data_IF_954257126324
#
_entry.id   IF_954257126324
#
_cell.length_a   1.000
_cell.length_b   1.000
_cell.length_c   1.000
_cell.angle_alpha   90.00
_cell.angle_beta   90.00
_cell.angle_gamma   90.00
#
_symmetry.space_group_name_H-M   'P 1'
#
loop_
_entity.id
_entity.type
_entity.pdbx_description
1 polymer ?
#
# COMPACT_ATOMS: atom_id res chain seq x y z
N UNK A 1 -0.01 1.95 20.92
CA UNK A 1 -0.28 3.44 20.36
C UNK A 1 0.85 3.63 19.28
N UNK A 2 1.81 2.99 19.10
CA UNK A 2 3.11 3.34 18.04
C UNK A 2 2.89 3.36 16.49
N UNK A 3 1.32 3.11 16.48
CA UNK A 3 1.26 2.82 14.66
C UNK A 3 0.48 4.25 14.13
N UNK A 4 0.04 5.28 15.40
CA UNK A 4 -0.43 6.58 14.70
C UNK A 4 1.04 7.01 14.52
N UNK A 5 1.72 7.36 15.21
CA UNK A 5 3.21 8.35 14.95
C UNK A 5 3.86 7.93 13.09
N UNK A 6 3.09 6.93 12.77
CA UNK A 6 3.77 6.90 11.05
C UNK A 6 2.30 7.41 10.01
N UNK A 7 3.07 8.32 9.27
CA UNK A 7 1.96 8.75 8.12
C UNK A 7 0.87 8.39 7.68
N UNK A 8 1.87 6.72 7.61
CA UNK A 8 0.39 6.03 6.89
C UNK A 8 -0.59 5.37 7.75
N UNK A 9 -0.37 5.17 9.43
CA UNK A 9 -0.92 4.78 9.73
C UNK A 9 -2.09 5.66 10.21
N UNK A 10 -1.12 7.38 10.22
CA UNK A 10 -2.41 8.52 10.83
C UNK A 10 -3.40 8.46 9.63
N UNK A 11 -2.76 8.39 8.58
CA UNK A 11 -3.91 8.34 7.73
C UNK A 11 -5.35 7.52 7.40
N UNK A 12 -4.88 6.20 7.66
CA UNK A 12 -5.22 5.04 7.49
C UNK A 12 -6.69 5.01 8.67
N UNK A 13 -6.23 5.23 10.01
CA UNK A 13 -6.75 5.00 11.51
C UNK A 13 -7.54 6.62 11.63
N UNK A 14 -6.76 7.41 11.31
CA UNK A 14 -7.54 8.70 11.92
C UNK A 14 -8.58 9.71 10.77
N UNK A 15 -7.30 10.55 9.66
CA UNK A 15 -8.09 11.02 8.51
C UNK A 15 -8.87 10.82 7.75
N UNK A 16 -8.53 9.57 7.19
CA UNK A 16 -9.27 8.73 5.85
C UNK A 16 -11.38 8.48 6.59
N UNK A 17 -11.36 7.39 7.83
CA UNK A 17 -12.00 7.27 8.65
C UNK A 17 -12.95 8.69 8.72
N UNK A 18 -12.52 9.39 9.66
CA UNK A 18 -12.92 10.88 9.92
C UNK A 18 -13.32 11.17 8.75
N UNK A 19 -12.65 11.39 7.79
CA UNK A 19 -13.12 12.24 6.70
C UNK A 19 -14.41 12.29 5.88
N UNK A 20 -14.72 10.61 6.14
CA UNK A 20 -16.20 9.85 5.63
C UNK A 20 -17.14 9.62 6.65
N UNK A 21 -17.05 10.27 8.08
CA UNK A 21 -18.03 9.50 9.39
C UNK A 21 -17.83 7.83 9.81
N UNK A 22 -16.56 7.26 8.94
CA UNK A 22 -16.48 6.36 9.32
C UNK A 22 -15.79 5.63 10.96
N UNK A 23 -14.76 5.16 10.82
CA UNK A 23 -14.30 4.83 12.58
C UNK A 23 -13.11 4.02 12.40
N UNK A 24 -11.82 4.45 13.35
CA UNK A 24 -10.33 3.68 13.04
C UNK A 24 -10.53 2.61 14.27
N UNK A 25 -10.18 1.38 14.28
CA UNK A 25 -10.28 0.65 15.26
C UNK A 25 -8.63 0.15 15.41
N UNK A 26 -8.44 0.42 16.69
CA UNK A 26 -7.03 1.11 17.24
C UNK A 26 -6.33 -0.62 18.08
N UNK A 27 -5.28 -1.59 17.73
CA UNK A 27 -4.78 -1.92 18.52
C UNK A 27 -3.62 -1.36 19.16
N UNK A 28 -4.20 -1.63 20.77
CA UNK A 28 -2.72 -0.40 21.15
C UNK A 28 -1.59 -1.78 21.49
N UNK A 29 -1.49 -2.87 21.71
CA UNK A 29 -0.28 -4.08 21.70
C UNK A 29 0.06 -4.36 19.88
N UNK A 30 1.03 -5.51 20.07
CA UNK A 30 1.89 -5.90 19.00
C UNK A 30 0.83 -6.71 18.28
N UNK A 31 0.63 -6.15 16.34
CA UNK A 31 -0.20 -6.86 15.74
C UNK A 31 -0.09 -8.23 15.78
N UNK A 32 0.29 -9.07 16.63
CA UNK A 32 0.24 -10.36 16.44
C UNK A 32 -1.11 -11.34 15.27
N UNK A 33 -0.86 -11.66 14.77
CA UNK A 33 -1.99 -12.44 14.26
C UNK A 33 -2.93 -12.81 14.33
N UNK A 34 -3.10 -13.72 16.06
CA UNK A 34 -4.06 -14.06 15.93
C UNK A 34 -4.87 -13.03 16.94
N UNK A 35 -4.12 -11.98 17.60
CA UNK A 35 -4.80 -10.60 18.02
C UNK A 35 -5.48 -10.04 16.73
N UNK A 36 -5.31 -9.75 15.63
CA UNK A 36 -5.44 -9.28 14.40
C UNK A 36 -6.62 -9.85 14.10
N UNK A 37 -6.57 -11.21 14.00
CA UNK A 37 -7.64 -12.08 13.70
C UNK A 37 -8.68 -11.97 14.39
N UNK A 38 -8.75 -11.82 15.82
CA UNK A 38 -9.82 -11.82 16.92
C UNK A 38 -10.32 -10.56 16.72
N UNK A 39 -9.80 -9.27 16.62
CA UNK A 39 -9.76 -7.88 16.28
C UNK A 39 -10.52 -7.77 15.23
N UNK A 40 -10.21 -8.50 14.21
CA UNK A 40 -11.24 -8.55 12.86
C UNK A 40 -12.76 -9.08 13.21
N UNK A 41 -12.99 -10.19 13.70
CA UNK A 41 -14.05 -10.98 14.13
C UNK A 41 -14.91 -10.15 15.41
N UNK A 42 -13.96 -9.56 16.30
CA UNK A 42 -14.92 -8.66 16.90
C UNK A 42 -15.99 -7.61 16.71
N UNK A 43 -15.03 -6.43 15.72
CA UNK A 43 -15.23 -5.49 15.20
C UNK A 43 -15.72 -5.32 14.19
N UNK A 44 -15.71 -6.17 13.05
CA UNK A 44 -16.00 -6.23 11.77
C UNK A 44 -15.34 -4.99 10.70
N UNK A 45 -14.39 -4.66 10.82
CA UNK A 45 -13.86 -3.53 10.07
C UNK A 45 -14.07 -4.19 8.40
N UNK A 46 -14.22 -3.04 7.65
CA UNK A 46 -14.56 -2.95 6.44
C UNK A 46 -13.01 -2.77 5.25
N UNK A 47 -12.06 -1.90 5.83
CA UNK A 47 -11.14 -2.20 5.61
C UNK A 47 -10.04 -2.31 6.19
N UNK A 48 -9.13 -3.38 5.50
CA UNK A 48 -7.81 -3.30 6.89
C UNK A 48 -6.23 -3.21 5.93
N UNK A 49 -5.72 -2.51 6.68
CA UNK A 49 -4.24 -1.86 6.40
C UNK A 49 -3.46 -2.74 7.14
N UNK A 50 -2.27 -3.27 6.36
CA UNK A 50 -1.33 -3.63 7.07
C UNK A 50 -0.06 -3.89 5.80
N UNK A 51 0.89 -4.35 6.33
CA UNK A 51 2.47 -4.31 5.21
C UNK A 51 2.55 -5.89 5.14
N UNK A 52 3.41 -6.07 4.09
CA UNK A 52 3.97 -7.39 3.23
C UNK A 52 4.08 -8.97 4.29
N UNK A 53 4.94 -8.31 5.36
CA UNK A 53 5.19 -9.57 6.42
C UNK A 53 4.44 -9.41 7.19
N UNK A 54 4.02 -8.80 7.44
CA UNK A 54 2.10 -9.19 8.46
C UNK A 54 1.08 -9.71 7.40
N UNK A 55 1.01 -9.71 5.99
CA UNK A 55 -0.18 -10.41 5.37
C UNK A 55 0.59 -11.65 5.45
N UNK A 56 2.09 -12.28 5.11
CA UNK A 56 2.29 -13.22 4.68
C UNK A 56 2.31 -14.31 6.54
N UNK A 57 2.08 -13.49 7.83
CA UNK A 57 2.04 -14.05 8.61
C UNK A 57 0.73 -14.18 9.15
N UNK A 58 0.09 -13.81 8.49
CA UNK A 58 -2.11 -13.79 8.28
C UNK A 58 -1.96 -15.25 7.83
N UNK A 59 -1.56 -15.15 6.60
CA UNK A 59 -1.88 -15.80 5.53
C UNK A 59 -1.44 -17.25 5.91
N UNK A 60 -0.25 -17.31 6.81
CA UNK A 60 0.42 -18.82 7.00
C UNK A 60 -0.59 -19.11 8.30
N UNK A 61 -0.71 -18.18 9.25
CA UNK A 61 -2.04 -18.51 10.40
C UNK A 61 -3.37 -19.31 10.26
N UNK A 62 -3.95 -18.52 8.85
CA UNK A 62 -4.96 -18.79 8.56
C UNK A 62 -4.94 -20.15 7.46
N UNK A 63 -3.63 -20.81 7.30
CA UNK A 63 -3.67 -21.92 6.65
C UNK A 63 -3.54 -22.64 7.50
N UNK A 64 -2.75 -22.61 8.94
CA UNK A 64 -2.68 -23.37 9.79
C UNK A 64 -3.94 -23.87 10.62
N UNK A 65 -4.77 -22.68 10.86
CA UNK A 65 -5.99 -22.72 11.00
C UNK A 65 -7.24 -23.10 10.11
N UNK A 66 -6.96 -23.16 8.88
CA UNK A 66 -8.59 -23.91 8.09
C UNK A 66 -9.32 -22.53 7.85
N UNK A 67 -8.56 -20.95 8.27
CA UNK A 67 -9.91 -19.87 8.13
C UNK A 67 -9.51 -19.40 6.78
N UNK A 68 -10.81 -19.42 6.29
CA UNK A 68 -11.14 -19.19 4.65
C UNK A 68 -11.61 -17.51 4.51
N UNK A 69 -12.16 -16.85 5.83
CA UNK A 69 -12.77 -15.63 5.67
C UNK A 69 -11.71 -14.94 6.28
N UNK A 70 -12.15 -13.35 6.27
CA UNK A 70 -11.65 -12.67 6.66
C UNK A 70 -12.74 -11.15 8.05
N UNK A 71 -14.02 -12.06 7.54
CA UNK A 71 -15.37 -11.41 8.20
C UNK A 71 -16.07 -10.17 7.27
N UNK A 72 -16.29 -9.24 7.89
CA UNK A 72 -16.62 -8.02 6.86
C UNK A 72 -15.89 -7.30 6.19
N UNK A 73 -14.23 -7.71 5.99
CA UNK A 73 -13.25 -6.84 5.40
C UNK A 73 -13.40 -7.09 3.94
N UNK A 74 -13.54 -5.94 2.88
CA UNK A 74 -14.15 -5.96 1.68
C UNK A 74 -12.91 -5.29 1.34
N UNK A 75 -12.13 -4.86 1.92
CA UNK A 75 -10.31 -4.14 1.18
C UNK A 75 -9.49 -4.43 2.09
N UNK A 76 -8.72 -4.80 1.45
CA UNK A 76 -6.92 -4.97 2.27
C UNK A 76 -5.90 -3.92 1.41
N UNK A 77 -5.07 -3.08 2.02
CA UNK A 77 -3.95 -2.25 1.69
C UNK A 77 -2.70 -2.35 1.72
N UNK A 78 -1.85 -2.40 1.31
CA UNK A 78 -0.42 -2.63 1.91
C UNK A 78 0.31 -1.79 1.09
N UNK A 79 1.64 -1.25 2.14
CA UNK A 79 2.42 -0.52 1.66
C UNK A 79 3.78 -0.27 2.64
N UNK A 80 4.61 0.47 2.35
CA UNK A 80 6.40 0.40 2.96
C UNK A 80 7.28 -0.83 2.79
N UNK A 81 6.92 -2.10 1.90
CA UNK A 81 7.91 -2.92 1.29
C UNK A 81 6.90 -3.17 -0.09
N UNK A 82 7.27 -4.09 -1.17
CA UNK A 82 6.71 -3.83 -2.02
C UNK A 82 6.32 -5.50 -1.80
N UNK A 83 4.81 -6.03 -2.17
CA UNK A 83 4.19 -7.08 -1.89
C UNK A 83 4.41 -7.78 -3.12
N UNK A 84 5.20 -9.23 -2.42
CA UNK A 84 5.30 -10.16 -3.18
C UNK A 84 4.69 -10.75 -3.87
N UNK A 85 4.42 -11.42 -5.21
CA UNK A 85 3.20 -11.80 -5.87
C UNK A 85 2.71 -12.95 -5.50
N UNK A 86 3.07 -14.06 -4.88
CA UNK A 86 2.94 -15.42 -4.22
C UNK A 86 2.30 -14.68 -3.02
N UNK A 87 2.48 -13.87 -2.17
CA UNK A 87 1.67 -13.87 -1.37
C UNK A 87 0.16 -13.06 -2.01
N UNK A 88 0.39 -12.09 -2.79
CA UNK A 88 -1.04 -11.47 -3.17
C UNK A 88 -1.81 -12.73 -3.97
N UNK A 89 -1.51 -13.62 -4.27
CA UNK A 89 -1.88 -14.30 -5.31
C UNK A 89 -2.94 -15.52 -4.29
N UNK A 90 -1.76 -15.96 -3.40
CA UNK A 90 -2.65 -16.85 -2.15
C UNK A 90 -3.30 -15.86 -1.61
N UNK A 91 -3.33 -14.77 -0.97
CA UNK A 91 -4.42 -14.32 0.00
C UNK A 91 -5.67 -13.98 -0.99
N UNK A 92 -5.23 -13.96 -1.82
CA UNK A 92 -6.62 -13.41 -3.02
C UNK A 92 -7.31 -14.68 -3.05
N UNK A 93 -6.50 -16.18 -2.94
CA UNK A 93 -7.37 -17.27 -3.74
C UNK A 93 -8.15 -17.79 -1.86
N UNK A 94 -7.45 -17.40 -1.44
CA UNK A 94 -7.53 -18.11 0.25
C UNK A 94 -9.00 -17.12 1.12
N UNK A 95 -9.11 -15.90 0.81
CA UNK A 95 -9.78 -14.86 1.25
C UNK A 95 -11.12 -14.25 0.10
N UNK A 96 -11.01 -14.40 -0.91
CA UNK A 96 -11.40 -13.35 -2.09
C UNK A 96 -11.33 -11.98 -2.42
N UNK A 97 -10.36 -11.28 -1.38
CA UNK A 97 -10.21 -10.14 -1.13
C UNK A 97 -8.87 -9.76 -1.89
N UNK A 98 -8.65 -8.67 -2.44
CA UNK A 98 -7.66 -7.94 -3.31
C UNK A 98 -7.20 -7.09 -2.02
N UNK A 99 -5.29 -7.66 -2.10
CA UNK A 99 -4.48 -6.54 -1.44
C UNK A 99 -4.21 -5.14 -2.31
N UNK A 100 -4.32 -3.96 -2.13
CA UNK A 100 -4.02 -2.66 -2.88
C UNK A 100 -2.73 -2.49 -2.59
N UNK A 101 -1.33 -3.07 -3.18
CA UNK A 101 0.11 -2.48 -3.15
C UNK A 101 -0.01 -0.98 -3.44
N UNK A 102 0.82 -0.32 -2.56
CA UNK A 102 0.73 0.92 -2.80
C UNK A 102 2.01 1.77 -2.34
N UNK A 103 2.46 2.88 -3.34
CA UNK A 103 3.83 3.26 -2.63
C UNK A 103 3.63 4.57 -2.24
N UNK A 104 3.93 4.95 -0.61
CA UNK A 104 3.76 6.26 -0.34
C UNK A 104 5.25 6.64 0.84
N UNK A 105 4.92 8.30 1.04
CA UNK A 105 5.90 8.35 1.73
C UNK A 105 5.53 9.18 2.90
N UNK A 106 6.35 9.53 4.24
CA UNK A 106 6.29 10.82 5.26
C UNK A 106 5.82 12.23 4.72
N UNK A 107 6.88 12.65 3.13
CA UNK A 107 6.54 13.84 2.90
C UNK A 107 5.73 14.20 1.86
N UNK A 108 5.41 13.31 1.47
CA UNK A 108 3.66 13.00 1.01
C UNK A 108 2.70 12.41 1.45
N UNK A 109 3.01 12.50 2.89
CA UNK A 109 2.12 12.37 4.00
C UNK A 109 1.53 10.34 3.75
N UNK A 110 1.34 10.31 2.59
CA UNK A 110 0.68 9.18 2.35
C UNK A 110 0.64 8.55 0.76
N UNK A 111 0.00 7.57 0.41
CA UNK A 111 0.08 6.81 -0.68
C UNK A 111 -0.25 7.72 -1.72
N UNK A 112 0.52 7.96 -3.03
CA UNK A 112 0.60 8.26 -4.24
C UNK A 112 0.58 7.84 -5.43
N UNK A 113 0.93 6.27 -5.20
CA UNK A 113 0.98 5.47 -6.27
C UNK A 113 0.26 4.33 -5.38
N UNK A 114 -0.94 3.86 -5.91
CA UNK A 114 -1.81 2.80 -6.19
C UNK A 114 -2.23 1.66 -6.65
N UNK A 115 -2.50 0.47 -6.55
CA UNK A 115 -3.29 -0.29 -6.84
C UNK A 115 -4.92 -0.07 -6.80
N UNK A 116 -5.98 -0.34 -7.95
CA UNK A 116 -7.24 0.09 -7.85
C UNK A 116 -7.55 -1.36 -7.66
N UNK A 117 -8.80 -1.48 -6.75
CA UNK A 117 -9.93 -2.50 -6.38
C UNK A 117 -10.60 -2.90 -7.89
N UNK A 118 -10.34 -3.94 -8.63
CA UNK A 118 -10.60 -4.73 -8.97
C UNK A 118 -9.33 -5.24 -10.33
N UNK A 119 -8.26 -4.18 -10.06
CA UNK A 119 -7.58 -3.80 -11.28
C UNK A 119 -5.83 -4.44 -10.51
N UNK A 120 -6.08 -5.31 -9.36
CA UNK A 120 -4.96 -5.32 -8.66
C UNK A 120 -4.50 -6.65 -8.97
N UNK A 121 -3.14 -6.32 -9.16
CA UNK A 121 -1.71 -7.33 -9.68
C UNK A 121 -0.76 -7.34 -8.61
N UNK A 122 -0.54 -8.58 -7.94
CA UNK A 122 0.95 -9.31 -7.82
C UNK A 122 1.97 -8.58 -8.80
N UNK A 123 3.07 -8.01 -7.84
CA UNK A 123 4.17 -7.76 -8.12
C UNK A 123 4.00 -6.19 -9.22
N UNK A 124 2.88 -5.48 -8.76
CA UNK A 124 2.56 -3.79 -9.58
C UNK A 124 2.62 -3.15 -8.31
N UNK A 125 2.84 -1.88 -8.36
CA UNK A 125 2.11 -0.42 -7.37
C UNK A 125 0.91 -0.48 -7.79
N UNK A 126 0.16 -0.37 -8.89
CA UNK A 126 -0.59 0.41 -9.90
C UNK A 126 -0.20 1.48 -10.62
N UNK A 127 -1.24 2.46 -10.32
CA UNK A 127 -1.75 3.89 -11.04
C UNK A 127 -1.07 5.07 -10.07
N UNK A 128 -0.83 5.98 -10.18
CA UNK A 128 -0.92 7.42 -9.66
C UNK A 128 -2.54 7.68 -9.30
N UNK A 129 -2.39 7.95 -8.28
CA UNK A 129 -3.55 8.67 -7.61
C UNK A 129 -3.90 9.89 -8.05
N UNK A 130 -5.00 10.06 -8.39
CA UNK A 130 -5.41 11.59 -9.07
C UNK A 130 -5.51 12.61 -7.88
N UNK A 131 -4.51 13.49 -8.47
CA UNK A 131 -3.68 15.08 -7.71
C UNK A 131 -2.40 14.72 -7.66
N UNK A 132 -1.95 13.51 -7.84
CA UNK A 132 -0.48 13.76 -7.61
C UNK A 132 -0.09 13.43 -9.17
N UNK A 133 1.08 13.92 -9.74
CA UNK A 133 2.12 13.44 -10.92
C UNK A 133 3.42 12.84 -10.64
N UNK A 134 4.36 12.29 -11.28
CA UNK A 134 5.33 11.80 -10.97
C UNK A 134 6.14 12.22 -12.36
N UNK A 135 7.39 11.62 -12.19
CA UNK A 135 8.34 11.79 -12.98
C UNK A 135 9.51 10.99 -12.52
N UNK A 136 10.00 9.79 -13.61
CA UNK A 136 11.32 8.98 -13.35
C UNK A 136 12.55 10.53 -14.05
N UNK A 137 13.19 10.13 -12.96
CA UNK A 137 15.29 11.07 -13.75
C UNK A 137 15.83 10.77 -13.14
N UNK A 138 16.95 10.65 -14.19
CA UNK A 138 18.30 10.31 -14.42
C UNK A 138 19.18 11.02 -13.12
N UNK A 139 20.20 10.71 -12.52
CA UNK A 139 21.07 11.27 -11.50
C UNK A 139 21.55 13.15 -12.14
N UNK A 140 21.24 13.35 -12.99
CA UNK A 140 21.48 14.97 -13.44
C UNK A 140 19.87 15.53 -13.81
N UNK A 141 18.66 14.57 -12.97
CA UNK A 141 17.52 15.52 -13.08
C UNK A 141 16.97 15.16 -14.25
N UNK A 142 17.15 14.64 -15.21
CA UNK A 142 16.48 15.18 -16.88
C UNK A 142 15.41 13.77 -16.74
N UNK A 143 14.52 13.86 -17.65
CA UNK A 143 13.11 13.08 -17.40
C UNK A 143 13.26 12.21 -18.53
N UNK A 144 13.45 11.10 -17.75
CA UNK A 144 13.59 9.66 -18.57
C UNK A 144 12.30 9.42 -19.18
N UNK A 145 12.40 9.44 -20.85
CA UNK A 145 11.44 9.34 -21.15
C UNK A 145 10.59 8.08 -20.80
N UNK A 146 9.63 7.90 -20.68
CA UNK A 146 8.65 6.69 -20.07
C UNK A 146 8.88 5.87 -21.50
N UNK A 147 9.55 5.08 -21.63
CA UNK A 147 9.29 4.42 -23.13
C UNK A 147 8.27 3.75 -23.03
N UNK A 148 7.58 4.01 -24.17
CA UNK A 148 6.52 3.64 -25.04
C UNK A 148 6.13 1.87 -24.48
N UNK A 149 7.17 0.92 -24.29
CA UNK A 149 7.46 -0.42 -24.53
C UNK A 149 7.57 -0.89 -22.66
N UNK A 150 7.30 0.05 -21.54
CA UNK A 150 7.61 -0.41 -20.68
C UNK A 150 6.06 -0.08 -20.03
N UNK A 151 4.85 -1.20 -20.29
CA UNK A 151 3.81 -1.08 -19.49
C UNK A 151 3.36 -0.19 -17.82
N UNK A 152 2.48 0.32 -17.60
CA UNK A 152 2.34 1.18 -16.88
C UNK A 152 2.04 0.32 -15.80
N UNK A 153 2.20 -0.95 -15.43
CA UNK A 153 2.32 -2.34 -14.58
C UNK A 153 3.91 -2.49 -13.61
N UNK A 154 4.75 -2.38 -14.71
CA UNK A 154 5.61 -2.80 -14.28
C UNK A 154 6.81 -2.12 -13.38
N UNK A 155 6.40 -0.98 -12.74
CA UNK A 155 7.08 -0.58 -11.85
C UNK A 155 7.92 -1.08 -10.93
N UNK A 156 7.39 -2.55 -10.78
CA UNK A 156 8.26 -3.05 -9.65
C UNK A 156 9.14 -4.11 -10.48
N UNK A 157 9.34 -4.61 -11.47
CA UNK A 157 10.44 -5.41 -11.77
C UNK A 157 11.77 -4.64 -12.42
N UNK A 158 11.50 -3.18 -12.30
CA UNK A 158 12.93 -3.13 -12.18
C UNK A 158 13.44 -1.86 -10.66
N UNK A 159 12.48 -2.18 -9.96
CA UNK A 159 12.99 -1.41 -8.77
C UNK A 159 13.95 -2.28 -8.00
N UNK A 160 13.88 -3.71 -8.24
CA UNK A 160 14.37 -4.65 -7.45
C UNK A 160 16.54 -4.49 -7.71
N UNK A 161 16.60 -3.58 -8.87
CA UNK A 161 18.51 -3.55 -9.56
C UNK A 161 18.59 -2.28 -9.77
N UNK A 162 17.92 -1.60 -9.88
CA UNK A 162 18.22 0.33 -10.28
C UNK A 162 18.66 0.93 -9.33
N UNK A 163 18.97 0.96 -8.50
CA UNK A 163 19.72 1.86 -7.05
C UNK A 163 20.47 2.10 -7.23
N UNK A 164 20.90 2.46 -8.20
CA UNK A 164 22.45 3.20 -8.57
C UNK A 164 22.40 4.61 -9.06
N UNK A 165 21.41 4.86 -10.15
CA UNK A 165 20.70 5.92 -10.93
C UNK A 165 19.87 6.75 -11.39
N UNK A 166 18.75 6.12 -10.81
CA UNK A 166 17.34 6.83 -11.21
C UNK A 166 16.48 7.38 -9.81
N UNK A 167 16.20 8.05 -9.90
CA UNK A 167 15.13 9.09 -8.87
C UNK A 167 13.84 8.82 -9.18
N UNK A 168 12.78 8.84 -8.52
CA UNK A 168 11.52 9.57 -8.43
C UNK A 168 11.38 10.77 -7.96
N UNK A 169 10.38 11.42 -8.76
CA UNK A 169 9.96 12.95 -8.30
C UNK A 169 8.40 12.86 -8.11
N UNK A 170 7.91 13.36 -7.33
CA UNK A 170 6.91 13.48 -7.22
C UNK A 170 6.25 14.79 -6.66
N UNK A 171 4.85 15.04 -7.17
CA UNK A 171 4.20 16.95 -7.08
C UNK A 171 2.69 16.26 -6.62
N UNK A 172 2.28 17.38 -5.83
CA UNK A 172 0.86 17.69 -5.84
C UNK A 172 0.50 18.38 -6.71
N UNK A 173 -0.54 18.52 -7.71
CA UNK A 173 -1.12 19.45 -8.52
C UNK A 173 -1.75 20.81 -8.15
N UNK A 174 -1.69 21.13 -6.88
CA UNK A 174 -1.87 22.57 -6.30
C UNK A 174 -1.35 23.46 -7.39
N UNK A 175 -2.31 24.67 -7.23
CA UNK A 175 -1.83 25.82 -8.28
C UNK A 175 -0.98 27.09 -8.09
N UNK A 176 -0.70 26.76 -6.49
CA UNK A 176 0.83 27.86 -6.38
C UNK A 176 2.46 27.21 -5.46
N UNK A 177 2.45 25.91 -5.17
CA UNK A 177 3.81 25.53 -5.16
C UNK A 177 3.65 23.99 -5.27
N UNK A 178 4.51 23.58 -6.72
CA UNK A 178 5.04 22.34 -6.82
C UNK A 178 6.36 22.24 -6.23
N UNK A 179 5.65 21.59 -4.85
CA UNK A 179 7.13 20.61 -4.20
C UNK A 179 7.35 18.94 -4.84
N UNK A 180 9.12 18.95 -5.31
CA UNK A 180 9.09 18.01 -5.70
C UNK A 180 9.81 17.20 -4.86
N UNK A 181 9.08 15.71 -4.30
CA UNK A 181 9.76 14.98 -3.31
C UNK A 181 10.96 14.09 -4.27
N UNK A 182 12.15 13.74 -3.88
CA UNK A 182 12.91 12.66 -4.16
C UNK A 182 12.98 11.59 -3.23
N UNK A 183 11.82 10.41 -3.61
CA UNK A 183 12.10 9.14 -2.96
C UNK A 183 12.83 7.96 -3.87
N UNK A 184 14.03 7.77 -3.32
CA UNK A 184 14.97 6.73 -2.92
C UNK A 184 14.51 5.12 -2.91
#
# INVERSE_FOLDING_TARGET
MKKIFFAYGLGNSLYFPLRVGGAGIFLPDESRPDMVLDTMDKYGPTVFYSVPTSYAALLQMAEKEGRTGLGRVRLCVSTGAPLPKPIFERWRERFGVEILDGIGSTEALHIFISNRPREAKGDSTGKMVPGYDARIVDNKGQSLRWAASIPHWSVIKHFSGLFISQKLLISSKEPESVTWFIIY
#
